data_IF_191459418943
#
_entry.id   IF_191459418943
#
_cell.length_a   1.000
_cell.length_b   1.000
_cell.length_c   1.000
_cell.angle_alpha   90.00
_cell.angle_beta   90.00
_cell.angle_gamma   90.00
#
_symmetry.space_group_name_H-M   'P 1'
#
loop_
_entity.id
_entity.type
_entity.pdbx_description
1 polymer ?
#
# COMPACT_ATOMS: atom_id res chain seq x y z
N UNK A 1 -5.95 21.70 -7.79
CA UNK A 1 -7.28 20.75 -8.66
C UNK A 1 -7.97 20.69 -7.36
N UNK A 2 -9.05 20.85 -8.31
CA UNK A 2 -10.40 20.55 -7.62
C UNK A 2 -10.80 19.35 -7.38
N UNK A 3 -11.47 18.94 -6.04
CA UNK A 3 -12.20 17.50 -6.35
C UNK A 3 -13.46 17.39 -7.23
N UNK A 4 -13.06 16.48 -7.97
CA UNK A 4 -14.41 15.69 -8.58
C UNK A 4 -15.17 14.89 -7.75
N UNK A 5 -16.34 14.95 -8.12
CA UNK A 5 -17.49 14.42 -7.54
C UNK A 5 -17.63 13.13 -8.27
N UNK A 6 -17.78 11.95 -7.58
CA UNK A 6 -17.71 10.44 -8.17
C UNK A 6 -19.23 9.63 -7.19
N UNK A 7 -19.50 8.87 -8.03
CA UNK A 7 -20.43 8.00 -7.35
C UNK A 7 -19.95 6.61 -7.12
N UNK A 8 -20.30 6.54 -5.83
CA UNK A 8 -20.12 5.02 -5.03
C UNK A 8 -20.94 3.87 -6.34
N UNK A 9 -20.81 3.06 -7.03
CA UNK A 9 -20.76 2.01 -8.04
C UNK A 9 -21.36 0.55 -7.46
N UNK A 10 -20.45 0.65 -6.78
CA UNK A 10 -20.33 -0.79 -5.77
C UNK A 10 -19.99 -0.81 -4.46
N UNK A 11 -20.14 -1.35 -3.84
CA UNK A 11 -19.35 -1.74 -2.31
C UNK A 11 -19.09 -3.34 -2.32
N UNK A 12 -17.80 -3.77 -1.97
CA UNK A 12 -17.59 -5.08 -1.73
C UNK A 12 -16.97 -5.04 -0.44
N UNK A 13 -17.37 -6.33 0.61
CA UNK A 13 -16.76 -6.60 1.60
C UNK A 13 -15.48 -7.28 1.34
N UNK A 14 -14.42 -7.16 1.92
CA UNK A 14 -13.33 -7.58 1.40
C UNK A 14 -12.75 -8.84 2.80
N UNK A 15 -13.42 -8.27 3.99
CA UNK A 15 -12.99 -8.74 5.12
C UNK A 15 -14.28 -8.01 6.45
N UNK A 16 -14.28 -8.68 7.62
CA UNK A 16 -15.22 -7.72 8.75
C UNK A 16 -14.28 -6.54 8.70
N UNK A 17 -13.48 -5.96 8.35
CA UNK A 17 -12.96 -4.68 8.60
C UNK A 17 -12.58 -3.48 7.47
N UNK A 18 -12.49 -4.51 6.33
CA UNK A 18 -12.35 -4.02 4.95
C UNK A 18 -13.48 -4.13 3.94
N UNK A 19 -13.62 -3.00 3.29
CA UNK A 19 -14.04 -2.73 2.18
C UNK A 19 -13.65 -1.76 0.79
N UNK A 20 -13.90 -2.35 -0.61
CA UNK A 20 -13.36 -1.89 -1.80
C UNK A 20 -14.49 -1.21 -1.92
N UNK A 21 -13.94 0.27 -2.16
CA UNK A 21 -15.49 1.11 -3.10
C UNK A 21 -15.07 1.44 -4.29
N UNK A 22 -16.15 0.86 -5.02
CA UNK A 22 -15.96 0.86 -6.61
C UNK A 22 -16.57 2.43 -7.07
N UNK A 23 -16.33 3.28 -8.05
CA UNK A 23 -16.93 4.46 -8.47
C UNK A 23 -16.97 4.58 -10.13
N UNK A 24 -18.19 5.26 -10.52
CA UNK A 24 -18.57 5.44 -11.90
C UNK A 24 -17.32 6.29 -12.58
N UNK A 25 -16.08 6.56 -12.03
CA UNK A 25 -15.16 7.11 -12.95
C UNK A 25 -13.79 6.41 -12.48
N UNK A 26 -12.98 5.81 -13.57
CA UNK A 26 -11.83 5.66 -13.52
C UNK A 26 -10.36 6.79 -14.10
N UNK A 27 -9.50 6.39 -12.86
CA UNK A 27 -8.19 7.41 -13.22
C UNK A 27 -7.04 6.44 -13.80
N UNK A 28 -7.45 6.39 -15.54
CA UNK A 28 -6.60 5.47 -16.31
C UNK A 28 -5.44 6.17 -15.79
N UNK A 29 -5.41 7.01 -15.82
CA UNK A 29 -3.49 7.65 -16.11
C UNK A 29 -2.61 7.42 -14.57
N UNK A 30 -3.23 6.50 -13.91
CA UNK A 30 -2.81 6.33 -12.53
C UNK A 30 -1.94 5.03 -12.37
N UNK A 31 -0.94 5.36 -11.92
CA UNK A 31 0.30 4.50 -11.53
C UNK A 31 0.25 3.53 -10.31
N UNK A 32 0.08 2.31 -10.20
CA UNK A 32 0.29 1.33 -9.20
C UNK A 32 1.05 2.02 -8.08
N UNK A 33 1.00 1.98 -6.82
CA UNK A 33 1.36 2.60 -5.38
C UNK A 33 1.00 3.86 -5.27
N UNK A 34 0.18 5.30 -6.45
CA UNK A 34 -0.22 5.77 -5.88
C UNK A 34 -1.40 5.55 -5.74
N UNK A 35 -1.64 7.34 -4.74
CA UNK A 35 -2.97 7.28 -3.80
C UNK A 35 -3.88 8.58 -4.55
N UNK A 36 -5.24 8.69 -4.09
CA UNK A 36 -5.89 9.92 -4.45
C UNK A 36 -6.48 10.28 -2.96
N UNK A 37 -6.90 11.81 -2.59
CA UNK A 37 -7.15 12.27 -1.56
C UNK A 37 -8.89 12.04 -1.44
N UNK A 38 -9.82 11.65 -0.62
CA UNK A 38 -10.98 11.08 -0.64
C UNK A 38 -11.46 12.06 0.11
N UNK A 39 -12.65 13.13 0.39
CA UNK A 39 -13.12 14.03 0.16
C UNK A 39 -14.91 13.38 1.24
N UNK A 40 -14.88 12.59 2.18
CA UNK A 40 -15.88 12.55 2.08
C UNK A 40 -16.68 13.94 3.16
N UNK A 41 -18.05 14.02 2.22
CA UNK A 41 -18.71 14.80 2.60
C UNK A 41 -19.18 15.47 3.93
N UNK A 42 -18.79 16.52 4.52
CA UNK A 42 -19.06 17.11 5.75
C UNK A 42 -18.20 16.52 6.89
N UNK A 43 -16.99 15.41 6.86
CA UNK A 43 -16.34 14.73 7.67
C UNK A 43 -15.22 15.37 7.63
N UNK A 44 -14.11 14.58 6.37
CA UNK A 44 -12.20 14.99 6.02
C UNK A 44 -11.92 14.69 5.28
N UNK A 45 -11.16 15.11 4.31
CA UNK A 45 -10.15 14.45 3.06
C UNK A 45 -9.65 14.11 3.63
N UNK A 46 -9.43 12.53 2.85
CA UNK A 46 -8.42 11.40 3.74
C UNK A 46 -7.29 10.34 2.64
N UNK A 47 -6.32 10.50 2.76
CA UNK A 47 -5.53 9.62 1.73
C UNK A 47 -6.12 8.02 1.34
N UNK A 48 -5.72 7.89 0.34
CA UNK A 48 -6.40 6.29 -0.15
C UNK A 48 -5.49 5.91 -1.28
N UNK A 49 -4.89 4.98 -1.07
CA UNK A 49 -4.42 3.79 -2.35
C UNK A 49 -5.33 3.74 -2.85
N UNK A 50 -5.05 3.55 -4.29
CA UNK A 50 -5.66 2.97 -5.46
C UNK A 50 -5.58 1.40 -5.18
N UNK A 51 -7.00 0.81 -5.00
CA UNK A 51 -6.57 -0.97 -5.74
C UNK A 51 -7.29 -1.09 -6.97
N UNK A 52 -7.65 -0.28 -7.94
CA UNK A 52 -7.61 -0.58 -9.01
C UNK A 52 -7.51 1.23 -9.58
N UNK A 53 -7.50 1.50 -11.14
CA UNK A 53 -8.29 2.46 -11.55
C UNK A 53 -9.55 3.15 -11.49
N UNK A 54 -10.66 2.40 -10.59
CA UNK A 54 -11.43 3.19 -10.28
C UNK A 54 -12.28 2.52 -9.29
N UNK A 55 -11.26 2.18 -7.90
CA UNK A 55 -11.52 1.94 -6.72
C UNK A 55 -10.16 1.86 -5.75
N UNK A 56 -11.10 2.36 -4.75
CA UNK A 56 -10.07 2.33 -3.05
C UNK A 56 -10.54 1.24 -2.36
N UNK A 57 -9.50 0.16 -1.32
CA UNK A 57 -10.05 -0.34 -0.35
C UNK A 57 -9.48 0.57 0.55
N UNK A 58 -10.15 0.31 1.81
CA UNK A 58 -10.31 0.77 3.14
C UNK A 58 -10.78 0.37 4.44
N UNK A 59 -9.72 -0.25 5.36
CA UNK A 59 -9.75 -0.49 6.41
C UNK A 59 -10.29 0.50 7.52
N UNK A 60 -11.27 -0.05 8.27
CA UNK A 60 -11.93 1.22 9.48
C UNK A 60 -11.43 1.07 10.65
N UNK A 61 -10.66 1.87 10.34
CA UNK A 61 -9.65 2.61 11.63
C UNK A 61 -10.04 3.74 12.45
N UNK A 62 -10.86 4.83 11.76
CA UNK A 62 -10.93 5.75 12.82
C UNK A 62 -12.59 6.67 12.22
N UNK A 63 -12.56 8.01 12.62
CA UNK A 63 -14.20 8.54 12.44
C UNK A 63 -13.98 8.65 11.37
N UNK A 64 -13.43 9.25 10.32
CA UNK A 64 -13.49 9.22 8.66
C UNK A 64 -13.87 8.01 7.92
N UNK A 65 -13.39 6.99 8.72
CA UNK A 65 -13.12 5.57 7.62
C UNK A 65 -14.60 4.91 8.30
N UNK A 66 -14.73 4.93 9.19
CA UNK A 66 -15.88 4.74 9.81
C UNK A 66 -17.21 5.62 9.27
N UNK A 67 -17.66 6.50 8.80
CA UNK A 67 -18.49 7.68 7.92
C UNK A 67 -18.43 6.89 6.65
N UNK A 68 -17.56 6.67 5.75
CA UNK A 68 -17.21 5.83 4.87
C UNK A 68 -17.64 4.59 4.67
N UNK A 69 -17.26 3.75 5.74
CA UNK A 69 -18.41 2.28 5.69
C UNK A 69 -20.13 2.44 6.26
N UNK A 70 -20.38 4.06 6.29
CA UNK A 70 -21.84 4.37 6.76
C UNK A 70 -22.72 4.22 5.81
N UNK A 71 -21.43 4.69 4.10
CA UNK A 71 -22.19 5.22 2.63
C UNK A 71 -22.42 3.91 2.00
N UNK A 72 -23.69 4.15 1.00
CA UNK A 72 -24.22 3.42 0.58
C UNK A 72 -23.96 3.71 -1.28
N UNK A 73 -24.25 2.23 -2.24
CA UNK A 73 -24.13 2.47 -3.51
C UNK A 73 -25.32 3.95 -4.10
N UNK A 74 -24.73 4.51 -4.54
CA UNK A 74 -25.33 5.58 -5.34
C UNK A 74 -24.62 6.73 -4.36
N UNK A 75 -24.45 6.57 -3.66
CA UNK A 75 -23.68 7.76 -2.60
C UNK A 75 -22.76 9.00 -3.12
N UNK A 76 -22.29 9.55 -3.12
CA UNK A 76 -21.09 10.80 -3.78
C UNK A 76 -19.90 11.13 -2.62
N UNK A 77 -18.73 11.10 -3.26
CA UNK A 77 -17.39 11.60 -2.07
C UNK A 77 -16.73 12.50 -3.69
N UNK A 78 -15.81 12.93 -2.94
CA UNK A 78 -14.86 13.92 -3.86
C UNK A 78 -13.76 13.59 -3.79
N UNK A 79 -13.29 13.24 -5.01
CA UNK A 79 -11.79 12.96 -5.26
C UNK A 79 -10.99 13.93 -5.48
N UNK A 80 -9.50 14.07 -5.31
CA UNK A 80 -8.41 14.59 -6.12
C UNK A 80 -7.35 13.36 -5.97
N UNK A 81 -6.80 13.36 -7.36
CA UNK A 81 -5.63 13.08 -7.07
C UNK A 81 -5.66 12.41 -8.88
N UNK A 82 -5.05 11.46 -9.42
CA UNK A 82 -4.13 10.61 -8.64
C UNK A 82 -2.73 11.48 -8.19
N UNK A 83 -2.42 11.23 -7.13
CA UNK A 83 -0.68 11.92 -6.39
C UNK A 83 0.22 10.81 -6.37
N UNK A 84 1.54 11.44 -6.21
CA UNK A 84 2.63 10.43 -5.72
C UNK A 84 2.87 10.23 -6.57
N UNK A 85 4.71 9.41 -6.61
CA UNK A 85 5.37 8.24 -7.04
C UNK A 85 4.76 6.98 -6.93
N UNK A 86 4.17 6.48 -8.13
CA UNK A 86 3.78 5.51 -7.89
C UNK A 86 5.22 4.20 -7.95
N UNK A 87 4.87 3.12 -8.17
CA UNK A 87 5.51 1.92 -8.22
C UNK A 87 6.38 1.77 -9.67
N UNK A 88 8.26 1.78 -9.83
CA UNK A 88 8.81 1.60 -11.57
C UNK A 88 8.19 0.23 -11.98
N UNK A 89 7.44 0.29 -12.76
CA UNK A 89 6.57 -0.89 -13.08
C UNK A 89 7.78 -1.70 -13.39
N UNK A 90 7.48 -3.12 -13.98
CA UNK A 90 8.22 -4.36 -14.01
C UNK A 90 8.35 -4.39 -15.13
N UNK A 91 9.84 -4.71 -16.09
CA UNK A 91 9.69 -5.14 -17.40
C UNK A 91 9.26 -6.82 -17.99
N UNK A 92 9.10 -6.96 -19.14
CA UNK A 92 8.01 -8.18 -18.95
C UNK A 92 9.44 -9.16 -18.71
N UNK A 93 10.00 -9.30 -19.12
CA UNK A 93 11.02 -10.39 -19.10
C UNK A 93 11.68 -10.61 -17.09
N UNK A 94 11.36 -9.36 -16.22
CA UNK A 94 11.62 -9.61 -15.15
C UNK A 94 10.86 -10.68 -14.34
N UNK A 95 11.74 -10.87 -13.30
CA UNK A 95 11.19 -11.40 -12.27
C UNK A 95 11.09 -10.90 -10.79
N UNK A 96 9.45 -10.88 -10.60
CA UNK A 96 9.76 -9.88 -9.25
C UNK A 96 9.10 -10.68 -7.78
N UNK A 97 9.29 -10.42 -7.11
CA UNK A 97 8.62 -10.31 -5.18
C UNK A 97 7.91 -9.53 -4.83
N UNK A 98 6.84 -9.72 -4.34
CA UNK A 98 6.01 -8.52 -3.89
C UNK A 98 5.91 -9.40 -2.82
N UNK A 99 6.09 -8.63 -1.78
CA UNK A 99 5.55 -8.44 -0.03
C UNK A 99 4.96 -7.69 0.22
N UNK A 100 3.67 -8.22 0.86
CA UNK A 100 2.40 -7.56 1.47
C UNK A 100 1.58 -7.94 2.84
N UNK A 101 1.49 -6.64 3.62
CA UNK A 101 0.82 -7.19 5.03
C UNK A 101 -0.35 -6.27 5.15
N UNK A 102 -1.44 -6.52 5.77
CA UNK A 102 -2.77 -6.39 5.91
C UNK A 102 -3.21 -5.30 4.89
N UNK A 103 -3.63 -3.41 5.03
CA UNK A 103 -3.92 -2.72 3.98
C UNK A 103 -2.74 -2.52 3.56
N UNK A 104 -1.52 -2.49 3.47
CA UNK A 104 -0.42 -2.50 2.67
C UNK A 104 -0.55 -3.44 1.50
N UNK A 105 -1.46 -4.54 1.49
CA UNK A 105 -1.92 -4.88 0.60
C UNK A 105 -2.70 -4.36 -1.04
N UNK A 106 -3.22 -3.45 -0.70
CA UNK A 106 -3.72 -2.48 -1.76
C UNK A 106 -3.06 -1.99 -2.88
N UNK A 107 -1.89 -0.92 -2.98
CA UNK A 107 -0.88 -1.14 -3.13
C UNK A 107 -0.49 -2.06 -4.31
N UNK A 108 -0.03 -3.09 -3.82
CA UNK A 108 0.77 -4.31 -4.48
C UNK A 108 -0.13 -4.74 -5.11
N UNK A 109 -1.86 -5.27 -4.84
CA UNK A 109 -2.18 -6.10 -5.49
C UNK A 109 -2.47 -5.27 -7.13
N UNK A 110 -2.78 -3.93 -6.52
CA UNK A 110 -2.63 -2.90 -7.98
C UNK A 110 -1.43 -3.31 -8.84
N UNK A 111 -0.50 -3.40 -8.13
CA UNK A 111 1.15 -3.78 -8.86
C UNK A 111 0.92 -5.43 -9.75
N UNK A 112 0.21 -6.37 -8.75
CA UNK A 112 0.42 -7.34 -9.27
C UNK A 112 -0.51 -7.79 -10.61
N UNK A 113 -1.60 -6.99 -10.52
CA UNK A 113 -2.66 -6.72 -11.69
C UNK A 113 -2.20 -6.37 -12.99
N UNK A 114 -1.29 -5.58 -12.70
CA UNK A 114 -0.29 -4.69 -13.77
C UNK A 114 0.75 -5.85 -14.19
N UNK A 115 1.24 -6.39 -13.23
CA UNK A 115 2.50 -7.27 -13.96
C UNK A 115 1.58 -8.28 -14.19
N UNK A 116 1.14 -9.14 -14.01
CA UNK A 116 0.52 -10.29 -14.54
C UNK A 116 -0.07 -10.00 -16.06
N UNK A 117 -0.76 -8.62 -16.25
CA UNK A 117 -1.36 -8.38 -17.54
C UNK A 117 -0.15 -8.18 -18.46
N UNK A 118 1.15 -8.37 -17.98
CA UNK A 118 1.99 -8.05 -18.91
C UNK A 118 3.20 -9.07 -19.04
N UNK A 119 2.57 -10.19 -18.53
CA UNK A 119 3.28 -11.72 -18.53
C UNK A 119 4.58 -11.78 -17.66
N UNK A 120 4.44 -10.98 -16.36
CA UNK A 120 5.61 -10.44 -15.45
C UNK A 120 5.25 -12.04 -14.56
N UNK A 121 6.74 -12.77 -14.25
CA UNK A 121 6.84 -13.74 -13.51
C UNK A 121 6.57 -13.20 -12.47
N UNK A 122 5.64 -13.48 -11.66
CA UNK A 122 5.59 -12.98 -9.58
C UNK A 122 5.59 -14.04 -8.52
N UNK A 123 6.19 -13.93 -7.96
CA UNK A 123 6.47 -14.59 -6.45
C UNK A 123 5.76 -13.40 -5.86
N UNK A 124 4.60 -14.05 -4.60
CA UNK A 124 3.94 -13.00 -3.64
C UNK A 124 4.49 -13.41 -2.33
N UNK A 125 4.84 -12.95 -0.93
CA UNK A 125 4.48 -13.31 0.41
C UNK A 125 3.56 -12.47 1.01
N UNK A 126 2.33 -12.91 1.55
CA UNK A 126 1.33 -11.90 1.90
C UNK A 126 1.28 -12.41 3.01
N UNK A 127 0.88 -11.73 4.28
CA UNK A 127 0.95 -11.12 5.71
C UNK A 127 -0.36 -10.80 6.44
N UNK A 128 -1.26 -11.61 6.98
CA UNK A 128 -2.26 -10.77 8.08
C UNK A 128 -1.84 -11.79 9.20
N UNK A 129 -2.38 -10.98 10.13
CA UNK A 129 -2.56 -11.34 11.57
C UNK A 129 -3.58 -12.60 12.06
N UNK A 130 -4.19 -12.68 10.86
CA UNK A 130 -5.33 -14.15 10.68
C UNK A 130 -5.66 -14.24 9.99
N UNK A 131 -6.57 -15.44 9.93
CA UNK A 131 -7.08 -16.03 8.28
C UNK A 131 -8.23 -14.54 7.77
N UNK A 132 -9.15 -14.08 8.80
CA UNK A 132 -10.44 -13.25 8.37
C UNK A 132 -9.70 -12.18 7.81
N UNK A 133 -8.25 -11.68 8.18
CA UNK A 133 -7.66 -10.04 7.98
C UNK A 133 -6.83 -10.68 6.67
N UNK A 134 -6.99 -11.91 6.40
CA UNK A 134 -6.25 -11.52 4.56
C UNK A 134 -7.16 -11.27 3.79
N UNK A 135 -6.07 -10.50 2.96
CA UNK A 135 -6.90 -9.70 1.65
C UNK A 135 -6.43 -9.70 0.15
N UNK A 136 -7.37 -9.99 -0.37
CA UNK A 136 -7.19 -10.41 -1.86
C UNK A 136 -6.38 -11.57 -2.01
N UNK A 137 -6.97 -12.75 -1.45
CA UNK A 137 -5.76 -14.23 -1.88
C UNK A 137 -5.87 -14.45 -3.22
N UNK A 138 -7.19 -14.50 -3.56
CA UNK A 138 -7.93 -15.41 -4.58
C UNK A 138 -7.07 -13.98 -6.10
N UNK A 139 -7.01 -13.46 -6.00
CA UNK A 139 -6.47 -12.31 -6.71
C UNK A 139 -4.55 -12.28 -7.02
N UNK A 140 -4.29 -12.38 -5.83
CA UNK A 140 -2.52 -12.91 -5.73
C UNK A 140 -2.63 -14.24 -6.61
N UNK A 141 -3.15 -15.30 -6.21
CA UNK A 141 -2.87 -16.66 -5.96
C UNK A 141 -3.10 -16.74 -8.17
N UNK A 142 -3.96 -15.71 -8.52
CA UNK A 142 -4.41 -15.25 -10.35
C UNK A 142 -3.26 -14.91 -10.67
N UNK A 143 -2.44 -14.32 -10.14
CA UNK A 143 -1.02 -13.26 -10.26
C UNK A 143 -0.01 -14.20 -10.58
N UNK A 144 0.25 -15.13 -10.20
CA UNK A 144 1.66 -16.29 -9.92
C UNK A 144 1.60 -16.82 -8.46
N UNK A 145 2.94 -16.96 -7.92
CA UNK A 145 3.24 -18.33 -7.01
C UNK A 145 2.97 -17.38 -5.79
N UNK A 146 2.23 -17.84 -4.83
CA UNK A 146 1.63 -17.53 -3.41
C UNK A 146 2.25 -18.23 -1.99
N UNK A 147 2.77 -17.08 -1.38
CA UNK A 147 3.26 -17.78 -0.13
C UNK A 147 2.40 -17.01 1.07
N UNK A 148 1.68 -17.58 1.79
CA UNK A 148 0.82 -17.05 2.90
C UNK A 148 1.25 -17.51 4.26
N UNK A 149 1.25 -16.34 5.18
CA UNK A 149 1.22 -16.12 6.09
C UNK A 149 0.43 -15.49 7.23
N UNK A 150 -0.26 -16.16 8.36
CA UNK A 150 -0.68 -15.39 9.41
C UNK A 150 0.12 -15.78 10.89
N UNK A 151 0.04 -14.49 11.93
CA UNK A 151 0.45 -14.26 12.64
C UNK A 151 0.11 -15.21 14.06
N UNK A 152 -1.09 -15.47 14.21
CA UNK A 152 -1.43 -16.70 14.51
C UNK A 152 -1.91 -18.15 14.71
N UNK A 153 -1.66 -18.50 12.98
CA UNK A 153 -1.52 -19.62 12.61
C UNK A 153 -2.61 -20.40 12.33
N UNK A 154 -3.94 -19.13 12.05
CA UNK A 154 -5.15 -19.75 11.71
C UNK A 154 -5.59 -19.77 10.27
N UNK A 155 -4.50 -19.91 9.30
CA UNK A 155 -4.08 -20.10 7.64
C UNK A 155 -3.01 -19.97 7.32
N UNK A 156 -2.63 -21.24 6.56
CA UNK A 156 -1.20 -21.45 5.87
C UNK A 156 -0.45 -21.35 6.69
N UNK A 157 1.06 -20.97 6.43
CA UNK A 157 2.10 -21.13 7.54
C UNK A 157 1.65 -19.92 9.07
N UNK A 158 2.02 -20.51 10.22
CA UNK A 158 2.22 -19.67 11.02
C UNK A 158 3.51 -19.02 10.98
N UNK A 159 3.50 -17.38 11.47
CA UNK A 159 4.63 -16.68 11.26
C UNK A 159 4.35 -15.39 10.51
N UNK A 160 5.48 -14.57 10.36
CA UNK A 160 5.98 -13.80 9.50
C UNK A 160 6.09 -13.68 8.31
N UNK A 161 5.49 -12.44 7.64
CA UNK A 161 6.31 -12.63 6.22
C UNK A 161 7.80 -12.58 5.81
N UNK A 162 8.35 -11.99 7.24
CA UNK A 162 9.52 -12.13 7.29
C UNK A 162 10.60 -13.36 7.39
N UNK A 163 9.64 -14.74 8.33
CA UNK A 163 10.26 -15.93 7.15
C UNK A 163 10.40 -16.57 6.76
N UNK A 164 9.11 -16.36 5.95
CA UNK A 164 9.46 -16.42 3.92
C UNK A 164 10.51 -15.96 3.79
N UNK A 165 10.36 -14.55 3.56
CA UNK A 165 11.65 -13.62 2.91
C UNK A 165 13.09 -14.55 3.30
N UNK A 166 13.26 -14.23 4.54
CA UNK A 166 14.45 -15.25 4.95
C UNK A 166 14.81 -16.78 4.69
N UNK A 167 13.87 -17.43 4.00
CA UNK A 167 14.05 -18.53 3.01
C UNK A 167 14.28 -18.52 2.08
N UNK A 168 13.91 -17.12 0.98
CA UNK A 168 13.65 -16.79 -0.13
C UNK A 168 15.14 -16.33 -0.84
N UNK A 169 15.29 -17.08 -1.79
CA UNK A 169 16.42 -16.86 -2.70
C UNK A 169 16.37 -15.13 -3.02
N UNK A 170 16.99 -14.05 -2.64
CA UNK A 170 16.78 -13.18 -2.95
C UNK A 170 17.37 -12.69 -4.55
N UNK A 171 18.35 -12.85 -4.64
CA UNK A 171 19.23 -12.74 -6.30
C UNK A 171 18.16 -13.42 -7.32
N UNK A 172 17.46 -14.39 -6.91
CA UNK A 172 16.88 -14.68 -7.78
C UNK A 172 15.63 -13.79 -8.30
N UNK A 173 15.55 -12.64 -8.00
CA UNK A 173 14.19 -11.47 -8.21
C UNK A 173 15.22 -10.17 -8.57
N UNK A 174 14.57 -9.60 -9.85
CA UNK A 174 15.33 -8.17 -10.62
C UNK A 174 14.93 -7.16 -9.96
N UNK A 175 13.39 -7.37 -9.14
CA UNK A 175 12.97 -6.17 -8.51
C UNK A 175 11.82 -6.62 -7.32
N UNK A 176 12.06 -6.11 -6.33
CA UNK A 176 11.44 -6.42 -4.84
C UNK A 176 10.49 -5.00 -4.47
N UNK A 177 9.06 -5.76 -3.98
CA UNK A 177 8.18 -4.08 -3.93
C UNK A 177 7.24 -4.80 -2.25
N UNK A 178 7.43 -3.59 -1.78
CA UNK A 178 6.79 -3.91 -0.48
C UNK A 178 5.93 -3.09 0.12
N UNK A 179 4.50 -3.52 0.60
CA UNK A 179 4.13 -2.23 1.24
C UNK A 179 3.06 -2.99 2.41
N UNK A 180 2.88 -2.25 3.87
CA UNK A 180 2.25 -2.74 5.07
C UNK A 180 2.68 -2.23 6.17
N UNK A 181 2.66 -3.51 7.40
CA UNK A 181 2.99 -2.66 8.50
C UNK A 181 4.23 -1.74 9.39
N UNK A 182 4.38 -0.73 9.95
CA UNK A 182 5.76 0.03 9.62
C UNK A 182 7.01 -0.99 10.10
N UNK A 183 6.21 -1.68 11.31
CA UNK A 183 7.57 -2.48 11.57
C UNK A 183 7.37 -3.84 11.09
N UNK A 184 7.01 -4.27 10.12
CA UNK A 184 6.97 -5.09 9.55
C UNK A 184 8.19 -4.88 7.81
N UNK A 185 7.67 -3.57 7.02
CA UNK A 185 8.66 -2.85 6.96
C UNK A 185 10.50 -2.56 6.93
N UNK A 186 10.10 -2.12 8.24
CA UNK A 186 11.63 -2.37 8.90
C UNK A 186 12.03 -3.15 8.76
N UNK A 187 11.44 -4.41 9.48
CA UNK A 187 12.22 -5.48 9.31
C UNK A 187 12.77 -6.03 7.99
N UNK A 188 11.81 -6.36 7.00
CA UNK A 188 12.33 -6.51 5.69
C UNK A 188 13.21 -5.79 5.18
N UNK A 189 13.29 -4.17 5.52
CA UNK A 189 14.63 -2.96 5.19
C UNK A 189 15.90 -3.82 5.62
N UNK A 190 15.75 -4.86 7.13
CA UNK A 190 17.31 -4.91 7.63
C UNK A 190 17.76 -6.14 6.99
N UNK A 191 16.84 -6.92 6.59
CA UNK A 191 16.68 -8.45 5.64
C UNK A 191 17.70 -7.36 4.44
N UNK A 192 16.87 -6.87 3.97
CA UNK A 192 17.40 -6.81 2.46
C UNK A 192 18.46 -5.61 2.18
N UNK A 193 18.93 -5.16 3.03
CA UNK A 193 20.25 -4.10 3.47
C UNK A 193 21.46 -5.41 3.48
N UNK A 194 20.97 -6.44 4.48
CA UNK A 194 22.21 -7.45 4.81
C UNK A 194 22.69 -8.31 3.82
N UNK A 195 21.58 -8.64 2.38
CA UNK A 195 21.57 -8.98 0.95
C UNK A 195 21.85 -8.16 0.26
N UNK A 196 22.08 -6.69 0.70
CA UNK A 196 22.95 -5.90 -0.64
C UNK A 196 21.67 -5.55 -1.78
N UNK A 197 20.30 -5.89 -1.36
CA UNK A 197 19.11 -5.94 -2.42
C UNK A 197 18.64 -4.40 -2.20
N UNK A 198 18.82 -3.44 -1.46
CA UNK A 198 18.09 -2.22 -1.73
C UNK A 198 17.74 -1.51 -2.56
N UNK A 199 18.76 -1.49 -3.37
CA UNK A 199 18.37 -0.69 -5.06
C UNK A 199 17.75 -1.07 -5.61
N UNK A 200 17.18 -2.35 -5.71
CA UNK A 200 15.99 -3.15 -6.39
C UNK A 200 14.95 -3.26 -5.80
N UNK A 201 14.59 -2.83 -4.19
CA UNK A 201 13.89 -2.53 -3.55
C UNK A 201 12.98 -1.05 -3.66
N UNK A 202 11.95 -1.62 -3.49
CA UNK A 202 11.02 -0.34 -3.09
C UNK A 202 10.13 -0.42 -2.40
N UNK A 203 9.63 0.66 -1.41
CA UNK A 203 8.50 0.99 -0.38
C UNK A 203 7.69 1.93 -0.32
N UNK A 204 6.40 0.90 -0.15
CA UNK A 204 5.90 2.10 -0.06
C UNK A 204 5.18 2.53 1.33
N UNK A 205 5.66 3.63 1.55
CA UNK A 205 5.10 3.88 2.96
C UNK A 205 3.85 4.82 3.39
N UNK A 206 3.67 4.77 4.89
CA UNK A 206 2.27 5.41 5.01
C UNK A 206 2.80 6.44 6.11
N UNK A 207 2.05 8.10 5.60
CA UNK A 207 2.44 8.91 6.23
C UNK A 207 1.10 9.66 6.74
N UNK A 208 1.27 10.80 7.98
CA UNK A 208 -0.26 11.43 7.94
C UNK A 208 0.10 12.70 6.99
N UNK A 209 -1.23 12.77 6.31
CA UNK A 209 -1.19 13.68 4.57
C UNK A 209 -2.41 14.30 4.98
N UNK A 210 -2.20 15.59 4.74
CA UNK A 210 -3.34 16.88 4.94
C UNK A 210 -3.33 17.27 3.56
N UNK A 211 -2.08 18.03 2.65
CA UNK A 211 -2.44 18.66 1.70
C UNK A 211 -2.68 17.62 0.64
N UNK A 212 -1.45 16.66 0.33
CA UNK A 212 -1.42 15.47 -0.70
C UNK A 212 -0.36 15.41 -1.61
N UNK A 213 0.06 16.90 -1.65
CA UNK A 213 0.91 18.02 -2.80
C UNK A 213 2.03 18.37 -2.30
N UNK A 214 2.79 17.84 -1.33
CA UNK A 214 3.64 18.18 -0.75
C UNK A 214 3.81 19.48 -0.19
N UNK A 215 2.98 20.59 0.17
CA UNK A 215 2.72 22.23 0.44
C UNK A 215 3.36 21.98 1.77
N UNK A 216 2.39 21.45 2.79
CA UNK A 216 2.14 21.66 4.30
C UNK A 216 3.50 20.95 4.82
N UNK A 217 4.21 19.91 4.66
CA UNK A 217 5.42 19.17 5.20
C UNK A 217 4.97 18.61 6.39
N UNK A 218 3.27 18.12 6.60
CA UNK A 218 2.85 17.00 7.18
C UNK A 218 3.41 15.70 7.77
N UNK A 219 3.69 15.22 6.17
CA UNK A 219 3.71 13.89 5.62
C UNK A 219 5.41 14.19 5.92
N UNK A 220 6.14 15.09 5.86
CA UNK A 220 7.70 14.84 5.99
C UNK A 220 8.63 13.74 6.98
N UNK A 221 9.65 12.97 6.38
CA UNK A 221 10.54 12.02 7.27
C UNK A 221 11.56 12.74 7.36
N UNK A 222 11.98 12.51 8.38
CA UNK A 222 13.71 12.66 8.85
C UNK A 222 14.85 11.60 8.06
N UNK A 223 15.74 12.50 7.63
CA UNK A 223 16.41 13.00 7.75
C UNK A 223 16.21 14.01 6.55
N UNK A 224 16.34 13.36 5.68
CA UNK A 224 16.54 14.45 4.13
C UNK A 224 15.09 15.16 3.80
N UNK A 225 14.05 15.88 4.86
CA UNK A 225 12.83 16.30 4.54
C UNK A 225 11.94 15.69 3.61
N UNK A 226 12.12 14.15 2.97
CA UNK A 226 11.24 14.03 2.28
C UNK A 226 9.73 13.94 2.54
N UNK A 227 8.96 14.34 1.46
CA UNK A 227 7.67 14.76 1.95
C UNK A 227 6.79 13.45 0.86
N UNK A 228 6.42 12.49 1.95
CA UNK A 228 5.75 11.20 1.45
C UNK A 228 4.90 11.46 0.66
N UNK A 229 3.57 12.19 0.44
CA UNK A 229 2.87 12.51 -0.61
C UNK A 229 3.31 12.98 -1.90
N UNK A 230 4.33 13.69 -1.77
CA UNK A 230 5.03 14.05 -3.47
C UNK A 230 6.11 13.78 -3.62
N UNK A 231 7.35 13.75 -2.76
CA UNK A 231 8.23 12.89 -3.35
C UNK A 231 8.38 11.28 -3.42
N UNK A 232 7.14 10.44 -2.66
CA UNK A 232 6.82 9.50 -2.56
C UNK A 232 5.06 9.06 -2.90
N UNK A 233 4.36 8.35 -2.25
CA UNK A 233 4.61 7.10 -1.48
C UNK A 233 5.29 5.90 -1.43
N UNK A 234 5.70 5.57 -2.82
CA UNK A 234 6.97 4.38 -2.70
C UNK A 234 7.94 5.19 -2.99
N UNK A 235 9.57 4.54 -2.57
CA UNK A 235 10.76 5.40 -2.21
C UNK A 235 12.07 3.93 -2.71
N UNK A 236 12.81 3.88 -3.25
CA UNK A 236 13.80 2.73 -3.50
C UNK A 236 14.03 2.94 -2.10
N UNK A 237 14.75 1.49 -1.49
CA UNK A 237 15.20 1.24 -0.69
C UNK A 237 16.86 2.29 -0.11
N UNK A 238 17.89 2.31 -0.93
CA UNK A 238 18.77 3.44 -1.22
C UNK A 238 18.38 4.78 -0.31
N UNK A 239 17.02 5.30 -0.27
CA UNK A 239 16.81 6.49 -0.14
C UNK A 239 16.36 6.54 1.25
N UNK A 240 15.64 5.23 1.86
CA UNK A 240 15.30 5.18 2.90
C UNK A 240 17.08 5.01 4.08
N UNK A 241 17.81 4.58 3.66
CA UNK A 241 18.79 4.71 4.37
C UNK A 241 18.85 6.00 5.36
N UNK A 242 19.33 5.66 6.90
CA UNK A 242 19.53 6.61 7.94
C UNK A 242 17.98 7.37 7.76
N UNK A 243 17.15 6.78 7.38
CA UNK A 243 15.55 7.50 7.85
C UNK A 243 15.00 7.41 8.82
N UNK A 244 13.57 7.92 9.13
CA UNK A 244 12.75 7.56 10.23
C UNK A 244 12.17 6.28 10.80
N UNK A 245 12.18 5.32 9.11
CA UNK A 245 11.59 3.76 8.94
C UNK A 245 11.70 3.12 10.51
N UNK A 246 11.03 2.72 10.94
CA UNK A 246 10.61 2.11 12.08
C UNK A 246 11.00 2.62 13.55
N UNK A 247 11.10 3.98 13.15
CA UNK A 247 11.76 4.60 14.56
C UNK A 247 10.08 5.45 14.94
N UNK A 248 9.87 6.42 14.14
CA UNK A 248 8.54 6.52 14.55
C UNK A 248 8.04 7.54 12.99
N UNK A 249 7.13 8.03 13.56
CA UNK A 249 6.43 8.91 12.49
C UNK A 249 5.67 10.47 12.88
N UNK A 250 5.10 11.39 11.94
CA UNK A 250 4.71 12.75 12.56
C UNK A 250 3.21 12.45 12.70
N UNK A 251 2.53 12.66 13.89
CA UNK A 251 0.70 12.71 14.17
C UNK A 251 0.35 14.28 13.27
N UNK A 252 -1.03 14.31 13.97
CA UNK A 252 -1.79 15.34 13.39
C UNK A 252 -1.27 16.38 13.43
N UNK A 253 -0.41 16.80 14.80
CA UNK A 253 0.28 17.80 15.52
C UNK A 253 1.27 18.39 15.23
N UNK A 254 2.24 17.23 14.15
CA UNK A 254 2.96 17.28 14.24
C UNK A 254 3.94 16.84 15.46
N UNK A 255 4.03 16.11 16.58
CA UNK A 255 4.44 15.31 17.54
C UNK A 255 4.91 13.67 17.26
N UNK A 256 6.10 13.53 16.97
CA UNK A 256 6.48 12.33 16.91
C UNK A 256 5.87 11.65 17.86
N UNK A 257 5.19 9.78 17.24
CA UNK A 257 4.61 8.99 17.85
C UNK A 257 5.96 7.85 17.43
N UNK A 258 6.15 7.37 17.95
CA UNK A 258 7.61 6.07 18.60
C UNK A 258 6.61 4.68 18.19
N UNK A 259 7.02 3.92 17.22
CA UNK A 259 6.55 2.48 17.58
C UNK A 259 7.04 1.11 18.30
#
# INVERSE_FOLDING_TARGET
MYPINVKITKIIKETPSTRTFVFDRSFDEAVPGQFVMVWIYGVDEIPMGLSSKNSITVQKVGDATEKLFNLSEGDSLGIRGPFGKGFTLPGKDEKILLIAGGVGTVPIVSLANYAASEGVCITTILGARNADELLFVDKFAACGELHITTDDGSAHRCGFVTDVLAETDINAYDRIYTCGPEMMMKCIFGILEKENALEKTEFSLHRYFKCGIGVCGACCMDKKGLRVCKDGPVFNGLELVDSELGKHMRGPSGNKKYF
#
